data_IF_443591227638
#
_entry.id   IF_443591227638
#
_cell.length_a   1.000
_cell.length_b   1.000
_cell.length_c   1.000
_cell.angle_alpha   90.00
_cell.angle_beta   90.00
_cell.angle_gamma   90.00
#
_symmetry.space_group_name_H-M   'P 1'
#
loop_
_entity.id
_entity.type
_entity.pdbx_description
1 polymer ?
#
# COMPACT_ATOMS: atom_id res chain seq x y z
N UNK A 1 18.18 22.24 -2.32
CA UNK A 1 18.14 22.02 -2.61
C UNK A 1 17.29 21.65 -2.43
N UNK A 2 17.08 21.26 -2.14
CA UNK A 2 16.34 21.09 -2.27
C UNK A 2 15.59 20.67 -2.57
N UNK A 3 15.28 21.21 -2.82
CA UNK A 3 14.20 20.49 -2.59
C UNK A 3 14.19 20.47 -3.17
N UNK A 4 14.40 20.56 -3.47
CA UNK A 4 13.80 20.12 -4.27
C UNK A 4 13.25 19.12 -4.76
N UNK A 5 13.37 18.60 -4.59
CA UNK A 5 12.91 17.95 -4.66
C UNK A 5 12.48 17.22 -4.38
N UNK A 6 11.76 17.86 -3.63
CA UNK A 6 10.98 16.93 -3.72
C UNK A 6 10.08 17.25 -4.53
N UNK A 7 9.84 17.49 -4.62
CA UNK A 7 9.35 17.68 -5.41
C UNK A 7 8.66 16.97 -5.98
N UNK A 8 7.52 16.65 -5.91
CA UNK A 8 6.93 15.76 -6.25
C UNK A 8 7.01 15.65 -7.61
N UNK A 9 7.19 15.06 -8.48
CA UNK A 9 6.89 14.86 -9.35
C UNK A 9 5.60 14.99 -9.99
N UNK A 10 5.22 15.89 -11.05
CA UNK A 10 4.00 15.15 -11.49
C UNK A 10 2.69 14.97 -10.80
N UNK A 11 2.60 15.55 -9.81
CA UNK A 11 1.56 15.38 -9.12
C UNK A 11 1.06 16.06 -9.05
N UNK A 12 1.00 16.78 -7.84
CA UNK A 12 0.81 17.48 -7.01
C UNK A 12 -0.19 16.55 -6.43
N UNK A 13 -0.21 15.37 -6.09
CA UNK A 13 -1.48 14.71 -5.50
C UNK A 13 -0.69 14.18 -4.26
N UNK A 14 -1.28 13.79 -3.00
CA UNK A 14 -0.87 12.98 -2.03
C UNK A 14 -0.22 11.45 -2.44
N UNK A 15 0.59 11.12 -1.80
CA UNK A 15 0.52 9.86 -2.41
C UNK A 15 -0.39 8.65 -1.62
N UNK A 16 -0.36 7.89 -2.68
CA UNK A 16 -1.44 6.57 -2.26
C UNK A 16 -1.01 6.05 -1.23
N UNK A 17 -1.73 5.33 -0.16
CA UNK A 17 -0.94 4.09 0.47
C UNK A 17 -2.28 3.10 0.36
N UNK A 18 -1.69 1.57 0.60
CA UNK A 18 -2.38 0.84 0.22
C UNK A 18 -1.94 -0.06 1.39
N UNK A 19 -3.40 -0.16 2.22
CA UNK A 19 -2.93 -1.15 3.52
C UNK A 19 -3.14 -2.39 3.02
N UNK A 20 -2.77 -3.44 4.18
CA UNK A 20 -2.73 -4.79 4.06
C UNK A 20 -3.98 -5.38 4.33
N UNK A 21 -5.04 -4.62 4.73
CA UNK A 21 -6.20 -5.01 4.86
C UNK A 21 -7.36 -4.86 3.83
N UNK A 22 -6.96 -4.01 2.57
CA UNK A 22 -7.57 -3.54 1.80
C UNK A 22 -6.98 -4.55 0.71
N UNK A 23 -5.60 -4.96 0.57
CA UNK A 23 -4.78 -5.77 -0.48
C UNK A 23 -5.55 -7.20 0.13
N UNK A 24 -5.98 -7.95 1.29
CA UNK A 24 -6.47 -8.89 2.10
C UNK A 24 -8.11 -8.81 1.39
N UNK A 25 -8.87 -8.00 0.93
CA UNK A 25 -9.92 -7.88 0.61
C UNK A 25 -10.37 -8.13 -0.94
N UNK A 26 -9.22 -6.98 -1.57
CA UNK A 26 -8.95 -7.41 -3.00
C UNK A 26 -8.76 -8.69 -3.39
N UNK A 27 -7.75 -9.56 -3.23
CA UNK A 27 -6.99 -10.39 -3.22
C UNK A 27 -7.95 -11.98 -3.02
N UNK A 28 -8.31 -11.67 -1.59
CA UNK A 28 -9.59 -12.84 -0.90
C UNK A 28 -8.45 -13.53 -0.49
N UNK A 29 -7.26 -13.46 0.20
CA UNK A 29 -6.52 -13.56 0.72
C UNK A 29 -6.75 -13.17 2.04
N UNK A 30 -6.79 -14.08 3.30
CA UNK A 30 -6.56 -13.69 5.09
C UNK A 30 -5.87 -12.66 4.58
N UNK A 31 -6.26 -11.52 5.40
CA UNK A 31 -5.13 -10.55 6.24
C UNK A 31 -3.77 -10.60 7.10
N UNK A 32 -3.53 -11.95 8.01
CA UNK A 32 -2.41 -12.31 8.49
C UNK A 32 -1.67 -13.20 7.29
N UNK A 33 -2.03 -13.59 6.39
CA UNK A 33 -1.46 -14.41 4.96
C UNK A 33 -0.83 -12.87 4.41
N UNK A 34 -1.53 -11.82 4.04
CA UNK A 34 -0.59 -10.69 3.34
C UNK A 34 0.06 -9.94 4.21
N UNK A 35 -0.02 -9.80 5.21
CA UNK A 35 0.66 -9.33 6.74
C UNK A 35 2.24 -10.14 6.33
N UNK A 36 2.28 -11.21 6.05
CA UNK A 36 3.31 -12.20 6.35
C UNK A 36 4.28 -12.22 5.26
N UNK A 37 3.42 -12.09 3.88
CA UNK A 37 3.92 -11.80 2.36
C UNK A 37 4.70 -10.59 2.53
N UNK A 38 3.95 -9.35 3.24
CA UNK A 38 4.94 -7.92 3.07
C UNK A 38 6.39 -7.95 4.01
N UNK A 39 6.34 -8.85 5.18
CA UNK A 39 7.28 -9.12 6.26
C UNK A 39 8.09 -9.71 5.20
N UNK A 40 7.66 -10.09 4.73
CA UNK A 40 8.82 -11.55 4.30
C UNK A 40 9.59 -10.62 2.81
N UNK A 41 8.79 -9.62 2.19
CA UNK A 41 9.26 -8.99 0.82
C UNK A 41 10.50 -7.74 1.67
N UNK A 42 9.52 -7.40 2.88
CA UNK A 42 10.73 -6.01 3.62
C UNK A 42 12.15 -6.59 3.77
N UNK A 43 11.51 -7.97 4.86
CA UNK A 43 13.40 -8.65 5.01
C UNK A 43 13.85 -8.66 3.85
N UNK A 44 13.36 -8.90 2.85
CA UNK A 44 14.01 -9.63 1.32
C UNK A 44 14.92 -7.86 0.86
N UNK A 45 14.01 -7.13 1.32
CA UNK A 45 14.81 -5.74 0.34
C UNK A 45 15.46 -5.09 1.68
N UNK A 46 16.16 -5.91 2.70
CA UNK A 46 16.58 -5.62 3.85
C UNK A 46 15.91 -4.41 4.39
N UNK A 47 14.60 -4.08 4.45
CA UNK A 47 13.90 -3.23 5.15
C UNK A 47 13.20 -2.57 6.27
N UNK A 48 13.09 -2.18 7.30
CA UNK A 48 12.63 -2.52 8.14
C UNK A 48 11.01 -2.13 8.34
N UNK A 49 10.14 -2.92 8.95
CA UNK A 49 8.74 -3.32 8.52
C UNK A 49 7.78 -2.37 9.76
N UNK A 50 8.54 -2.00 10.45
CA UNK A 50 7.98 -1.07 11.37
C UNK A 50 7.77 0.29 11.04
N UNK A 51 8.40 1.02 10.03
CA UNK A 51 8.29 2.02 9.14
C UNK A 51 6.53 2.00 8.98
N UNK A 52 6.38 0.82 8.40
CA UNK A 52 5.04 0.91 7.43
C UNK A 52 3.94 0.25 8.25
N UNK A 53 4.46 0.32 9.34
CA UNK A 53 2.93 -0.54 10.42
C UNK A 53 2.26 0.68 11.15
N UNK A 54 0.80 0.44 10.95
CA UNK A 54 -0.17 1.48 11.19
C UNK A 54 -1.05 0.72 12.63
N UNK A 55 -1.77 1.43 13.38
CA UNK A 55 -2.35 0.86 14.33
C UNK A 55 -3.80 1.72 13.62
N UNK A 56 -5.03 0.45 13.86
CA UNK A 56 -6.46 0.90 13.55
C UNK A 56 -7.25 0.24 14.55
N UNK A 57 -8.72 0.25 14.55
CA UNK A 57 -9.35 0.36 15.71
C UNK A 57 -10.32 -0.72 14.98
N UNK A 58 -10.31 -1.66 15.70
CA UNK A 58 -11.72 -2.83 14.63
C UNK A 58 -13.00 -2.81 15.70
N UNK A 59 -13.40 -3.24 14.82
CA UNK A 59 -15.25 -2.93 15.47
C UNK A 59 -15.70 -3.48 16.51
N UNK A 60 -14.72 -3.94 17.64
CA UNK A 60 -14.62 -4.07 18.75
C UNK A 60 -13.98 -3.29 19.47
N UNK A 61 -13.75 -2.26 19.05
CA UNK A 61 -12.80 -1.35 19.72
C UNK A 61 -11.43 -1.70 20.35
N UNK A 62 -10.58 -2.77 19.37
CA UNK A 62 -9.21 -3.16 20.18
C UNK A 62 -8.49 -2.53 18.53
N UNK A 63 -7.45 -2.21 19.64
CA UNK A 63 -5.94 -1.64 18.59
C UNK A 63 -5.55 -3.57 17.92
N UNK A 64 -5.38 -2.90 16.32
CA UNK A 64 -4.80 -3.61 15.65
C UNK A 64 -3.89 -3.30 14.75
N UNK A 65 -3.38 -3.95 14.45
CA UNK A 65 -2.30 -3.60 13.24
C UNK A 65 -1.91 -3.67 11.92
N UNK A 66 -2.03 -3.31 11.02
CA UNK A 66 -1.88 -3.17 9.17
C UNK A 66 -0.48 -2.67 9.06
N UNK A 67 -0.67 -2.61 7.17
CA UNK A 67 0.70 -1.93 6.94
C UNK A 67 0.40 -1.17 5.72
N UNK A 68 0.89 -0.13 5.47
CA UNK A 68 0.63 0.94 4.63
C UNK A 68 1.97 0.81 3.98
N UNK A 69 1.50 0.42 2.29
CA UNK A 69 2.84 0.34 1.45
C UNK A 69 2.49 0.87 0.35
N UNK A 70 3.44 2.18 -0.23
CA UNK A 70 3.69 2.59 -0.67
C UNK A 70 3.40 2.14 -2.39
N UNK A 71 3.26 2.98 -3.67
CA UNK A 71 2.91 2.22 -4.63
C UNK A 71 4.49 1.63 -5.20
N UNK A 72 5.66 2.11 -4.69
CA UNK A 72 6.68 0.86 -5.05
C UNK A 72 6.50 -0.40 -4.27
N UNK A 73 6.31 -0.51 -3.14
CA UNK A 73 6.24 -2.05 -1.96
C UNK A 73 4.97 -2.46 -2.51
N UNK A 74 4.06 -2.07 -3.13
CA UNK A 74 3.03 -2.55 -3.06
C UNK A 74 3.28 -3.54 -4.33
N UNK A 75 3.64 -2.58 -5.52
CA UNK A 75 3.83 -3.13 -7.10
C UNK A 75 4.92 -4.29 -6.66
N UNK A 76 5.83 -4.24 -5.40
CA UNK A 76 7.33 -5.20 -5.49
C UNK A 76 5.95 -6.72 -4.70
N UNK A 77 5.28 -6.74 -3.80
CA UNK A 77 4.56 -7.20 -3.19
C UNK A 77 4.08 -8.02 -4.55
N UNK A 78 3.27 -7.10 -5.15
CA UNK A 78 2.17 -7.78 -6.11
C UNK A 78 2.92 -9.26 -7.15
N UNK A 79 4.67 -8.06 -7.51
CA UNK A 79 4.89 -8.95 -8.39
C UNK A 79 5.49 -11.16 -7.96
N UNK A 80 4.53 -11.33 -6.74
CA UNK A 80 4.65 -12.21 -6.68
C UNK A 80 2.83 -13.05 -6.21
N UNK A 81 2.10 -12.12 -6.87
CA UNK A 81 0.90 -12.70 -6.95
C UNK A 81 0.60 -12.90 -8.25
N UNK A 82 -0.75 -13.47 -8.44
CA UNK A 82 -1.16 -14.12 -9.51
C UNK A 82 -1.56 -12.94 -10.49
N UNK A 83 -1.25 -12.80 -12.08
CA UNK A 83 -2.01 -11.68 -12.66
C UNK A 83 -3.18 -11.09 -12.24
N UNK A 84 -3.93 -11.97 -11.69
CA UNK A 84 -5.64 -11.67 -11.40
C UNK A 84 -5.37 -10.98 -9.89
N UNK A 85 -5.00 -11.34 -9.02
CA UNK A 85 -4.58 -11.02 -7.95
C UNK A 85 -3.99 -9.70 -7.82
N UNK A 86 -3.25 -9.18 -9.02
CA UNK A 86 -2.02 -8.42 -9.19
C UNK A 86 -2.62 -6.97 -9.70
N UNK A 87 -4.09 -7.33 -10.71
CA UNK A 87 -4.55 -6.92 -11.13
C UNK A 87 -5.33 -5.67 -10.50
N UNK A 88 -6.20 -6.68 -9.77
CA UNK A 88 -7.46 -6.18 -9.00
C UNK A 88 -6.81 -5.11 -7.65
N UNK A 89 -5.53 -5.40 -7.38
CA UNK A 89 -4.85 -4.14 -6.47
C UNK A 89 -4.49 -3.16 -7.53
N UNK A 90 -3.50 -3.00 -8.36
CA UNK A 90 -3.26 -2.10 -9.34
C UNK A 90 -4.47 -1.04 -10.06
N UNK A 91 -5.92 -1.76 -9.98
CA UNK A 91 -6.82 -1.29 -10.31
C UNK A 91 -7.14 -0.35 -9.17
N UNK A 92 -7.38 -0.83 -8.26
CA UNK A 92 -8.11 -0.03 -6.89
C UNK A 92 -6.96 1.12 -6.76
N UNK A 93 -5.57 0.93 -6.80
CA UNK A 93 -4.78 1.76 -6.62
C UNK A 93 -4.98 2.92 -7.96
N UNK A 94 -5.09 2.71 -8.86
CA UNK A 94 -5.27 3.61 -9.90
C UNK A 94 -6.37 3.96 -9.58
N UNK A 95 -7.08 3.53 -9.21
CA UNK A 95 -8.63 4.79 -9.17
C UNK A 95 -8.04 5.48 -7.54
N UNK A 96 -7.23 5.24 -6.26
CA UNK A 96 -6.92 5.86 -5.92
C UNK A 96 -6.01 7.17 -5.88
N UNK A 97 -5.29 7.04 -7.15
CA UNK A 97 -4.24 7.99 -7.57
C UNK A 97 -5.20 9.20 -8.46
N UNK A 98 -6.24 8.50 -8.75
CA UNK A 98 -7.16 9.06 -10.25
C UNK A 98 -7.99 10.42 -9.40
N UNK A 99 -8.20 9.99 -8.07
CA UNK A 99 -9.05 11.07 -7.07
C UNK A 99 -8.61 11.41 -6.35
N UNK A 100 -7.53 11.49 -6.00
CA UNK A 100 -6.27 12.37 -5.57
C UNK A 100 -5.76 13.12 -6.45
N UNK A 101 -5.40 13.04 -7.52
CA UNK A 101 -4.57 13.88 -8.61
C UNK A 101 -5.76 14.49 -9.44
N UNK A 102 -6.85 14.63 -8.79
CA UNK A 102 -8.22 15.02 -9.93
C UNK A 102 -7.99 16.59 -9.95
N UNK A 103 -8.05 17.15 -10.87
CA UNK A 103 -8.32 18.67 -10.96
C UNK A 103 -9.34 19.32 -10.53
N UNK A 104 -8.57 20.79 -9.34
CA UNK A 104 -9.30 21.75 -9.07
C UNK A 104 -10.48 22.55 -9.80
N UNK A 105 -11.41 22.43 -9.97
CA UNK A 105 -11.99 23.71 -10.80
C UNK A 105 -12.51 24.58 -10.66
#
# INVERSE_FOLDING_TARGET
MDSLMNTTPGGGGKPVRMSSREIAELTGKRHPDVKRDIEKMLSDLSEDASIFAHIYLDSMNREQSEYLLDRDHTENLLMGYSPILRRAVLARMREMEALLAEPRV
#
